data_IF_203928613725
#
_entry.id   IF_203928613725
#
_cell.length_a   1.000
_cell.length_b   1.000
_cell.length_c   1.000
_cell.angle_alpha   90.00
_cell.angle_beta   90.00
_cell.angle_gamma   90.00
#
_symmetry.space_group_name_H-M   'P 1'
#
loop_
_entity.id
_entity.type
_entity.pdbx_description
1 polymer ?
#
# COMPACT_ATOMS: atom_id res chain seq x y z
N UNK A 1 3.72 -14.74 12.58
CA UNK A 1 4.36 -13.45 13.11
C UNK A 1 3.31 -12.11 13.25
N UNK A 2 2.81 -11.52 14.17
CA UNK A 2 2.27 -10.48 14.27
C UNK A 2 3.16 -9.06 14.34
N UNK A 3 3.33 -8.81 12.54
CA UNK A 3 4.22 -8.01 12.14
C UNK A 3 3.51 -6.42 12.37
N UNK A 4 4.57 -5.17 12.14
CA UNK A 4 3.66 -4.31 12.43
C UNK A 4 4.72 -2.87 11.42
N UNK A 5 4.18 -2.37 10.59
CA UNK A 5 5.01 -1.41 9.64
C UNK A 5 4.04 -0.01 10.04
N UNK A 6 5.06 0.97 10.35
CA UNK A 6 4.64 2.45 9.18
C UNK A 6 4.80 2.60 8.50
N UNK A 7 3.89 3.41 7.07
CA UNK A 7 4.17 3.89 5.86
C UNK A 7 4.13 5.20 6.06
N UNK A 8 5.10 5.63 5.66
CA UNK A 8 4.79 7.42 5.53
C UNK A 8 5.41 7.85 3.99
N UNK A 9 4.67 8.78 3.79
CA UNK A 9 5.48 9.68 2.20
C UNK A 9 5.00 11.20 3.20
N UNK A 10 6.85 11.39 2.57
CA UNK A 10 7.00 12.81 2.84
C UNK A 10 8.41 12.99 1.75
N UNK A 11 8.15 14.25 1.68
CA UNK A 11 9.30 14.92 0.51
C UNK A 11 9.77 14.31 -1.30
N UNK A 12 8.18 13.43 -1.27
CA UNK A 12 8.22 12.99 -2.28
C UNK A 12 9.16 11.40 -2.20
N UNK A 13 9.09 10.77 -1.32
CA UNK A 13 9.95 9.60 -0.86
C UNK A 13 8.13 8.52 0.51
N UNK A 14 8.12 7.66 -0.14
CA UNK A 14 7.60 6.58 0.34
C UNK A 14 8.92 5.66 1.57
N UNK A 15 8.35 5.97 2.70
CA UNK A 15 9.76 5.33 3.79
C UNK A 15 8.86 3.88 4.20
N UNK A 16 9.42 3.05 5.32
CA UNK A 16 8.89 2.36 5.91
C UNK A 16 9.29 1.57 6.74
N UNK A 17 9.02 1.67 7.79
CA UNK A 17 9.87 1.52 9.37
C UNK A 17 8.98 0.15 9.87
N UNK A 18 9.62 -1.28 9.88
CA UNK A 18 9.22 -2.00 10.77
C UNK A 18 9.18 -1.93 12.56
N UNK A 19 8.25 -3.05 12.42
CA UNK A 19 8.49 -3.23 14.23
C UNK A 19 7.27 -2.39 15.08
N UNK A 20 6.74 -1.17 14.20
CA UNK A 20 6.44 -0.08 14.78
C UNK A 20 5.21 0.37 14.06
N UNK A 21 3.92 0.21 15.07
CA UNK A 21 2.42 0.76 14.53
C UNK A 21 2.45 2.44 15.17
N UNK A 22 1.59 3.25 14.38
CA UNK A 22 2.02 4.68 14.91
C UNK A 22 0.43 4.54 15.43
N UNK A 23 0.05 5.41 16.79
CA UNK A 23 -1.45 5.68 17.07
C UNK A 23 -1.79 7.24 16.31
N UNK A 24 -1.20 8.01 15.53
CA UNK A 24 -1.45 8.49 15.04
C UNK A 24 -1.30 8.67 13.56
N UNK A 25 -0.92 7.50 12.86
CA UNK A 25 -1.72 7.41 11.54
C UNK A 25 -2.63 7.75 10.92
N UNK A 26 -2.51 8.40 9.83
CA UNK A 26 -3.91 8.88 8.75
C UNK A 26 -5.05 7.59 8.52
N UNK A 27 -3.95 6.67 8.22
CA UNK A 27 -5.32 5.30 8.48
C UNK A 27 -4.13 3.63 8.86
N UNK A 28 -4.80 3.30 9.85
CA UNK A 28 -4.49 1.76 10.42
C UNK A 28 -5.01 0.51 9.10
N UNK A 29 -4.17 -0.14 8.80
CA UNK A 29 -4.63 -1.33 7.81
C UNK A 29 -4.18 -2.36 8.86
N UNK A 30 -5.12 -3.33 8.76
CA UNK A 30 -4.93 -4.60 9.77
C UNK A 30 -5.34 -5.31 8.44
N UNK A 31 -4.95 -6.45 7.92
CA UNK A 31 -4.37 -8.12 6.94
C UNK A 31 -3.58 -8.68 7.02
N UNK A 32 -3.81 -9.84 6.47
CA UNK A 32 -2.56 -11.08 6.03
C UNK A 32 -1.76 -10.34 5.39
N UNK A 33 -0.75 -11.40 5.67
CA UNK A 33 0.87 -11.35 4.63
C UNK A 33 0.30 -11.85 3.24
N UNK A 34 -0.35 -12.88 3.14
CA UNK A 34 -0.91 -12.95 1.92
C UNK A 34 -2.12 -12.47 1.49
N UNK A 35 -2.66 -11.64 1.51
CA UNK A 35 -3.86 -10.92 1.07
C UNK A 35 -3.02 -9.27 0.33
N UNK A 36 -2.08 -9.09 1.95
CA UNK A 36 -1.45 -8.06 0.94
C UNK A 36 -0.58 -8.25 -0.55
N UNK A 37 -0.16 -9.13 -0.44
CA UNK A 37 0.64 -9.49 -1.52
C UNK A 37 -0.31 -9.68 -2.68
N UNK A 38 -1.50 -10.60 -2.45
CA UNK A 38 -2.15 -10.32 -3.60
C UNK A 38 -2.29 -9.63 -4.24
N UNK A 39 -3.01 -8.10 -3.30
CA UNK A 39 -3.27 -6.81 -3.64
C UNK A 39 -1.68 -6.24 -4.36
N UNK A 40 -0.95 -6.32 -4.15
CA UNK A 40 0.29 -5.95 -4.42
C UNK A 40 0.46 -6.88 -6.01
N UNK A 41 -0.11 -7.67 -6.29
CA UNK A 41 0.26 -8.61 -7.51
C UNK A 41 -0.75 -8.29 -8.44
N UNK A 42 -1.63 -7.77 -7.84
CA UNK A 42 -2.83 -7.20 -8.85
C UNK A 42 -4.32 -8.30 -9.30
N UNK A 43 -3.62 -9.55 -8.47
CA UNK A 43 -5.02 -10.15 -7.99
C UNK A 43 -6.26 -9.79 -7.41
N UNK A 44 -6.21 -9.13 -7.12
CA UNK A 44 -7.27 -8.63 -5.94
C UNK A 44 -7.00 -7.00 -5.78
N UNK A 45 -8.14 -6.51 -5.64
CA UNK A 45 -8.27 -4.96 -5.35
C UNK A 45 -8.23 -4.98 -3.49
N UNK A 46 -7.66 -3.89 -3.13
CA UNK A 46 -7.88 -3.46 -1.63
C UNK A 46 -9.64 -3.14 -1.40
N UNK A 47 -10.34 -2.57 -2.21
CA UNK A 47 -11.93 -2.80 -2.16
C UNK A 47 -12.40 -3.85 -1.94
N UNK A 48 -12.18 -4.82 -2.92
CA UNK A 48 -12.64 -6.34 -2.59
C UNK A 48 -12.39 -6.76 -1.47
N UNK A 49 -11.10 -7.00 -1.24
CA UNK A 49 -10.83 -7.74 0.17
C UNK A 49 -11.36 -6.78 0.84
N UNK A 50 -11.80 -5.49 1.46
CA UNK A 50 -11.91 -4.69 2.13
C UNK A 50 -13.62 -5.23 2.46
N UNK A 51 -14.40 -5.09 1.19
CA UNK A 51 -15.92 -5.88 0.89
C UNK A 51 -15.49 -7.22 1.90
N UNK A 52 -14.93 -8.16 1.19
CA UNK A 52 -14.51 -9.51 1.77
C UNK A 52 -14.67 -9.77 3.55
N UNK A 53 -13.94 -8.48 4.29
CA UNK A 53 -13.59 -8.65 5.32
C UNK A 53 -12.66 -9.42 5.89
N UNK A 54 -11.89 -9.20 4.78
CA UNK A 54 -10.16 -9.54 4.77
C UNK A 54 -9.11 -8.69 5.38
N UNK A 55 -9.46 -7.17 4.90
CA UNK A 55 -8.69 -6.13 5.09
C UNK A 55 -9.44 -5.28 6.16
N UNK A 56 -9.20 -4.19 6.89
CA UNK A 56 -9.82 -3.62 7.73
C UNK A 56 -9.08 -2.50 7.81
N UNK A 57 -10.00 -0.95 7.37
CA UNK A 57 -9.45 0.02 7.75
C UNK A 57 -10.33 0.16 8.65
N UNK A 58 -9.21 1.56 9.76
CA UNK A 58 -9.35 2.49 10.79
C UNK A 58 -8.92 3.58 10.58
N UNK A 59 -9.18 5.17 10.36
CA UNK A 59 -9.02 6.10 9.70
C UNK A 59 -9.16 6.75 8.39
N UNK A 60 -8.52 7.42 8.10
CA UNK A 60 -8.97 8.04 6.66
C UNK A 60 -8.41 6.87 5.53
N UNK A 61 -9.52 6.34 4.74
CA UNK A 61 -8.90 5.85 3.75
C UNK A 61 -8.64 6.45 2.27
N UNK A 62 -8.74 7.52 2.21
CA UNK A 62 -8.42 8.71 1.25
C UNK A 62 -6.60 8.72 1.48
N UNK A 63 -6.10 8.11 2.02
CA UNK A 63 -4.98 8.02 2.53
C UNK A 63 -4.06 7.12 1.75
N UNK A 64 -4.90 6.04 1.33
CA UNK A 64 -4.30 4.58 0.55
C UNK A 64 -4.30 5.47 -1.12
N UNK A 65 -5.05 6.08 -1.18
CA UNK A 65 -5.29 6.47 -2.48
C UNK A 65 -4.27 7.51 -2.87
N UNK A 66 -4.29 8.11 -2.16
CA UNK A 66 -2.57 9.06 -1.85
C UNK A 66 -1.67 8.23 -2.42
N UNK A 67 -1.07 7.23 -1.35
CA UNK A 67 0.17 6.37 -1.86
C UNK A 67 0.03 5.45 -3.10
N UNK A 68 -1.06 4.86 -3.26
CA UNK A 68 -1.33 3.90 -4.14
C UNK A 68 -1.34 4.88 -5.63
N UNK A 69 -2.45 5.82 -5.91
CA UNK A 69 -2.35 6.38 -7.05
C UNK A 69 -1.49 7.28 -7.37
N UNK A 70 0.15 7.63 -6.59
CA UNK A 70 0.73 7.97 -6.96
C UNK A 70 2.19 6.94 -7.13
N UNK A 71 1.60 5.55 -7.60
CA UNK A 71 2.58 4.78 -7.67
C UNK A 71 2.15 3.90 -9.62
N UNK A 72 3.74 4.12 -10.04
CA UNK A 72 3.67 4.42 -11.22
C UNK A 72 3.46 2.94 -11.88
N UNK A 73 3.13 2.57 -13.18
CA UNK A 73 3.38 1.12 -13.90
C UNK A 73 4.64 1.81 -14.91
N UNK A 74 5.34 0.56 -14.63
CA UNK A 74 6.39 0.85 -15.77
C UNK A 74 6.31 0.03 -16.76
N UNK A 75 6.24 0.69 -18.13
CA UNK A 75 5.50 0.78 -19.56
C UNK A 75 6.81 -0.15 -19.86
N UNK A 76 7.07 -1.58 -20.32
CA UNK A 76 8.18 -2.35 -21.07
C UNK A 76 8.94 -2.07 -22.25
N UNK A 77 9.82 -1.86 -22.79
CA UNK A 77 10.44 -1.77 -24.09
C UNK A 77 10.26 0.62 -23.91
N UNK A 78 10.35 0.81 -23.19
CA UNK A 78 11.35 1.99 -23.25
C UNK A 78 12.68 2.36 -24.03
N UNK A 79 12.48 3.34 -24.95
CA UNK A 79 13.61 3.13 -26.62
C UNK A 79 14.84 3.48 -25.68
N UNK A 80 15.89 2.09 -26.22
CA UNK A 80 17.13 2.00 -25.82
C UNK A 80 18.20 2.77 -26.51
N UNK A 81 17.87 2.81 -27.95
CA UNK A 81 18.62 3.51 -28.88
C UNK A 81 18.34 4.90 -29.52
N UNK A 82 17.11 5.31 -29.59
CA UNK A 82 16.89 6.32 -29.76
C UNK A 82 16.11 7.19 -28.37
N UNK A 83 15.72 8.53 -27.92
CA UNK A 83 15.49 9.20 -26.83
C UNK A 83 13.96 8.55 -26.59
#
# INVERSE_FOLDING_TARGET
>A
MNEKWVLGLSNRTLYSVPGRHDPAATVTITTSRTEFIRVMLQETTFMDQITAGNITLDGDPTALLTIFGNIDAFEPGFNIVEP
#
